data_IF_807232715206
#
_entry.id   IF_807232715206
#
_cell.length_a   1.000
_cell.length_b   1.000
_cell.length_c   1.000
_cell.angle_alpha   90.00
_cell.angle_beta   90.00
_cell.angle_gamma   90.00
#
_symmetry.space_group_name_H-M   'P 1'
#
loop_
_entity.id
_entity.type
_entity.pdbx_description
1 polymer ?
#
# COMPACT_ATOMS: atom_id res chain seq x y z
N UNK A 1 6.92 12.84 -10.83
CA UNK A 1 7.34 13.37 -9.47
C UNK A 1 7.58 12.15 -8.31
N UNK A 2 8.46 11.18 -7.49
CA UNK A 2 8.07 10.86 -6.94
C UNK A 2 7.54 10.96 -5.75
N UNK A 3 6.06 10.39 -5.82
CA UNK A 3 5.07 10.01 -4.46
C UNK A 3 6.22 10.01 -3.32
N UNK A 4 6.31 10.82 -1.75
CA UNK A 4 7.14 9.88 -0.96
C UNK A 4 6.12 9.16 -0.23
N UNK A 5 6.21 8.22 0.24
CA UNK A 5 5.32 6.87 1.27
C UNK A 5 4.65 8.37 2.32
N UNK A 6 5.51 8.83 2.81
CA UNK A 6 4.45 9.65 3.48
C UNK A 6 3.40 10.46 3.35
N UNK A 7 2.93 10.59 2.02
CA UNK A 7 1.46 10.90 1.54
C UNK A 7 0.65 10.15 1.20
N UNK A 8 1.29 8.32 1.19
CA UNK A 8 0.09 7.83 1.17
C UNK A 8 -0.71 6.84 1.95
N UNK A 9 0.36 7.00 3.46
CA UNK A 9 -0.01 6.71 4.58
C UNK A 9 -1.66 7.60 4.90
N UNK A 10 -2.23 6.73 5.70
CA UNK A 10 -3.35 7.39 6.30
C UNK A 10 -4.21 7.49 4.93
N UNK A 11 -4.24 7.47 3.38
CA UNK A 11 -4.77 7.14 2.26
C UNK A 11 -5.56 5.88 2.06
N UNK A 12 -6.89 6.42 1.63
CA UNK A 12 -7.81 5.28 1.21
C UNK A 12 -7.57 4.20 0.68
N UNK A 13 -7.48 2.54 0.72
CA UNK A 13 -7.16 2.04 -0.21
C UNK A 13 -8.40 1.51 -1.41
N UNK A 14 -8.46 2.02 -2.26
CA UNK A 14 -9.47 1.59 -3.39
C UNK A 14 -9.07 0.26 -3.97
N UNK A 15 -7.74 -0.28 -4.12
CA UNK A 15 -7.62 -1.26 -4.92
C UNK A 15 -6.72 -1.69 -4.48
N UNK A 16 -6.61 -3.37 -4.00
CA UNK A 16 -5.41 -4.17 -3.79
C UNK A 16 -5.04 -5.03 -5.33
N UNK A 17 -4.08 -5.08 -5.82
CA UNK A 17 -3.76 -6.22 -7.01
C UNK A 17 -2.33 -7.25 -6.72
N UNK A 18 -2.54 -8.47 -6.79
CA UNK A 18 -1.61 -9.30 -7.07
C UNK A 18 -1.97 -10.03 -8.08
N UNK A 19 -1.15 -10.10 -9.42
CA UNK A 19 -1.06 -10.79 -10.77
C UNK A 19 -0.85 -12.00 -10.10
N UNK A 20 -0.93 -13.03 -10.91
CA UNK A 20 -1.11 -14.41 -10.72
C UNK A 20 0.64 -14.90 -11.32
N UNK A 21 1.37 -14.29 -11.94
CA UNK A 21 2.40 -14.24 -11.85
C UNK A 21 3.48 -13.86 -10.32
N UNK A 22 3.34 -13.01 -9.76
CA UNK A 22 2.99 -12.94 -8.35
C UNK A 22 4.60 -11.65 -9.11
N UNK A 23 4.69 -11.33 -10.02
CA UNK A 23 5.75 -10.57 -10.47
C UNK A 23 5.33 -8.99 -9.26
N UNK A 24 4.63 -8.49 -8.67
CA UNK A 24 4.46 -7.31 -7.57
C UNK A 24 3.01 -7.61 -6.52
N UNK A 25 2.42 -6.61 -5.82
CA UNK A 25 1.06 -6.63 -5.03
C UNK A 25 1.96 -4.76 -4.83
N UNK A 26 0.11 -4.23 -5.31
CA UNK A 26 -0.10 -3.08 -6.05
C UNK A 26 -1.33 -2.45 -5.07
N UNK A 27 -0.94 -1.50 -4.14
CA UNK A 27 -2.17 -0.69 -3.86
C UNK A 27 -2.19 0.65 -4.43
N UNK A 28 -3.59 0.49 -4.87
CA UNK A 28 -4.35 2.14 -5.17
C UNK A 28 -4.45 2.44 -4.30
N UNK A 29 -3.98 3.48 -4.02
CA UNK A 29 -4.42 4.58 -2.39
C UNK A 29 -5.02 5.97 -3.37
N UNK A 30 -5.96 6.40 -2.90
CA UNK A 30 -6.31 7.66 -2.81
C UNK A 30 -5.88 8.76 -1.43
N UNK A 31 -5.32 9.72 -1.93
CA UNK A 31 -4.48 10.61 -1.12
C UNK A 31 -5.32 12.18 -1.13
N UNK A 32 -6.55 12.50 -1.91
CA UNK A 32 -6.81 13.56 -1.58
C UNK A 32 -8.20 13.60 -1.71
N UNK A 33 -9.29 14.13 -0.57
CA UNK A 33 -10.69 13.69 -1.03
C UNK A 33 -11.33 14.84 -1.75
N UNK A 34 -10.91 15.63 -2.67
CA UNK A 34 -11.44 16.63 -3.40
C UNK A 34 -11.06 16.23 -4.86
N UNK A 35 -10.39 15.35 -4.94
CA UNK A 35 -10.19 14.42 -6.36
C UNK A 35 -9.93 13.33 -6.33
N UNK A 36 -9.81 12.94 -7.88
CA UNK A 36 -10.06 11.60 -8.00
C UNK A 36 -8.39 10.74 -8.25
N UNK A 37 -7.37 11.65 -7.45
CA UNK A 37 -5.98 11.74 -7.72
C UNK A 37 -5.49 10.13 -6.50
N UNK A 38 -5.21 9.29 -7.41
CA UNK A 38 -4.69 8.08 -6.99
C UNK A 38 -3.03 7.55 -7.40
N UNK A 39 -2.31 7.53 -6.23
CA UNK A 39 -1.02 6.96 -5.92
C UNK A 39 -0.75 5.45 -6.18
N UNK A 40 -0.11 5.08 -6.26
CA UNK A 40 0.40 3.67 -7.00
C UNK A 40 1.12 3.14 -5.65
N UNK A 41 1.28 2.16 -4.89
CA UNK A 41 2.07 1.46 -4.19
C UNK A 41 2.32 0.28 -4.60
N UNK A 42 3.71 0.12 -5.12
CA UNK A 42 4.52 -1.32 -5.52
C UNK A 42 5.40 -2.13 -5.13
N UNK A 43 5.01 -3.46 -4.48
CA UNK A 43 6.08 -3.99 -3.63
C UNK A 43 6.49 -5.24 -4.87
N UNK A 44 7.56 -5.29 -5.29
CA UNK A 44 8.30 -6.32 -5.92
C UNK A 44 9.72 -6.56 -5.94
N UNK A 45 10.38 -7.41 -6.27
CA UNK A 45 11.78 -7.71 -6.91
C UNK A 45 12.36 -7.24 -7.77
N UNK A 46 14.14 -6.50 -7.68
CA UNK A 46 14.47 -5.84 -8.61
C UNK A 46 14.86 -6.53 -9.73
N UNK A 47 15.09 -7.76 -9.24
CA UNK A 47 15.49 -8.94 -10.40
C UNK A 47 14.01 -9.54 -11.20
N UNK A 48 13.07 -8.89 -10.91
CA UNK A 48 11.73 -9.61 -11.87
C UNK A 48 11.42 -10.95 -11.60
N UNK A 49 11.99 -11.39 -10.17
CA UNK A 49 11.82 -12.89 -9.60
C UNK A 49 10.51 -12.64 -8.66
N UNK A 50 9.19 -13.79 -8.81
CA UNK A 50 8.23 -13.31 -8.16
C UNK A 50 8.54 -13.50 -6.58
N UNK A 51 7.55 -12.68 -5.96
CA UNK A 51 7.01 -12.17 -4.12
C UNK A 51 6.65 -12.76 -4.03
N UNK A 52 6.83 -13.40 -2.69
CA UNK A 52 6.04 -14.20 -1.64
C UNK A 52 5.17 -13.25 -1.09
N UNK A 53 3.86 -13.40 -0.91
CA UNK A 53 2.62 -12.74 0.38
C UNK A 53 2.56 -13.83 1.00
N UNK A 54 2.49 -13.28 2.21
CA UNK A 54 1.71 -13.98 3.54
C UNK A 54 0.91 -12.72 4.11
N UNK A 55 -0.47 -13.55 4.76
CA UNK A 55 -0.90 -12.31 5.37
C UNK A 55 -1.31 -13.11 6.87
N UNK A 56 -1.67 -12.48 8.12
CA UNK A 56 -1.87 -13.06 9.55
C UNK A 56 -2.89 -12.71 9.42
N UNK A 57 -3.40 -11.80 8.77
CA UNK A 57 -4.92 -11.41 8.65
C UNK A 57 -5.04 -10.52 7.46
N UNK A 58 -6.41 -11.11 6.84
CA UNK A 58 -7.15 -10.33 5.50
C UNK A 58 -8.61 -10.26 5.90
N UNK A 59 -8.66 -8.59 5.71
CA UNK A 59 -10.08 -8.65 5.83
C UNK A 59 -10.68 -7.50 4.31
N UNK A 60 -11.56 -7.82 3.45
CA UNK A 60 -11.79 -7.49 2.51
C UNK A 60 -13.01 -7.03 2.93
N UNK A 61 -13.47 -5.79 3.41
CA UNK A 61 -14.34 -5.05 3.08
C UNK A 61 -14.55 -3.76 1.86
N UNK A 62 -15.71 -3.92 1.92
CA UNK A 62 -16.11 -2.23 1.13
C UNK A 62 -16.71 -1.19 1.97
N UNK A 63 -15.89 -0.29 2.32
CA UNK A 63 -16.44 0.95 3.34
C UNK A 63 -17.06 2.30 2.26
N UNK A 64 -18.21 2.67 2.41
CA UNK A 64 -18.65 4.18 1.52
C UNK A 64 -18.73 5.19 2.63
N UNK A 65 -17.57 6.41 2.20
CA UNK A 65 -17.55 7.29 2.54
C UNK A 65 -18.74 8.28 2.04
N UNK A 66 -19.46 8.34 2.84
CA UNK A 66 -20.82 9.46 2.08
C UNK A 66 -20.46 10.85 2.00
N UNK A 67 -19.33 11.48 2.77
CA UNK A 67 -18.93 12.95 2.72
C UNK A 67 -17.89 12.93 1.34
N UNK A 68 -17.45 11.73 1.00
CA UNK A 68 -16.58 12.07 -0.09
C UNK A 68 -16.97 11.28 -1.42
N UNK A 69 -17.95 10.11 -0.94
CA UNK A 69 -18.82 9.68 -2.45
C UNK A 69 -17.86 8.54 -2.79
N UNK A 70 -16.90 8.22 -1.83
CA UNK A 70 -15.86 6.75 -2.19
C UNK A 70 -16.05 5.81 -1.80
N UNK A 71 -16.06 4.64 -2.37
CA UNK A 71 -15.71 2.88 -1.57
C UNK A 71 -14.70 2.68 -1.62
N UNK A 72 -13.89 2.05 -0.28
CA UNK A 72 -12.49 2.24 -0.08
C UNK A 72 -12.33 0.99 0.78
N UNK A 73 -11.15 0.29 1.06
CA UNK A 73 -10.77 -1.06 1.19
C UNK A 73 -10.72 -0.99 3.10
N UNK A 74 -10.65 0.34 3.42
CA UNK A 74 -10.32 1.22 4.51
C UNK A 74 -9.18 1.56 4.37
N UNK A 75 -7.94 2.36 5.30
CA UNK A 75 -6.60 3.02 5.48
C UNK A 75 -5.97 2.51 4.80
N UNK A 76 -4.61 2.52 4.39
CA UNK A 76 -3.01 2.17 4.19
C UNK A 76 -2.57 2.84 5.43
N UNK A 77 -2.17 1.88 6.82
CA UNK A 77 -1.83 3.18 7.99
C UNK A 77 -0.27 2.94 8.17
N UNK A 78 0.21 2.00 7.73
CA UNK A 78 1.92 1.31 8.13
C UNK A 78 2.75 0.40 6.98
N UNK A 79 3.92 1.07 7.02
CA UNK A 79 4.68 0.20 5.61
C UNK A 79 6.11 0.10 6.58
N UNK A 80 6.28 -1.20 7.08
CA UNK A 80 7.92 -1.13 7.50
C UNK A 80 8.28 -1.57 7.08
N UNK A 81 10.05 -1.70 6.79
CA UNK A 81 10.96 -2.69 5.99
C UNK A 81 11.21 -3.70 7.44
N UNK A 82 11.24 -4.87 6.81
CA UNK A 82 12.61 -5.93 7.53
C UNK A 82 13.32 -6.67 6.80
N UNK A 83 14.31 -7.51 7.56
CA UNK A 83 15.29 -8.08 6.74
C UNK A 83 14.81 -9.09 5.08
N UNK A 84 14.12 -9.21 5.19
CA UNK A 84 13.53 -10.04 4.09
C UNK A 84 12.42 -9.04 3.19
N UNK A 85 11.87 -7.97 3.59
CA UNK A 85 10.70 -7.51 2.65
C UNK A 85 10.04 -6.28 3.56
N UNK A 86 8.65 -6.16 3.49
CA UNK A 86 7.92 -5.53 4.14
C UNK A 86 6.59 -5.87 4.27
N UNK A 87 6.37 -5.30 6.06
CA UNK A 87 5.09 -5.26 6.71
C UNK A 87 4.22 -3.91 6.44
N UNK A 88 2.98 -4.52 6.13
CA UNK A 88 2.01 -3.43 5.44
C UNK A 88 1.21 -3.48 6.47
N UNK A 89 0.34 -2.59 7.35
CA UNK A 89 -0.88 -2.72 8.13
C UNK A 89 -1.29 -1.64 7.72
N UNK A 90 -3.12 -1.76 7.90
CA UNK A 90 -3.96 -0.71 7.16
C UNK A 90 -5.45 -1.81 7.94
N UNK A 91 -6.52 -1.04 7.79
CA UNK A 91 -7.84 -1.60 7.96
C UNK A 91 -8.68 -3.07 7.79
N UNK A 92 -7.44 -3.09 6.70
CA UNK A 92 -7.40 -4.62 5.87
C UNK A 92 -6.78 -5.31 6.74
N UNK A 93 -6.00 -5.06 7.36
CA UNK A 93 -5.17 -6.28 8.57
C UNK A 93 -3.58 -6.50 8.20
N UNK A 94 -2.82 -7.24 8.44
CA UNK A 94 -1.29 -7.50 8.19
C UNK A 94 -0.94 -7.88 6.93
N UNK A 95 -0.38 -7.49 6.25
CA UNK A 95 0.17 -8.23 4.92
C UNK A 95 2.34 -8.22 5.25
N UNK A 96 2.31 -9.08 4.97
CA UNK A 96 3.74 -9.38 4.69
C UNK A 96 4.21 -9.67 3.12
N UNK A 97 5.12 -8.92 2.95
CA UNK A 97 5.75 -8.90 1.39
C UNK A 97 7.10 -9.33 1.70
N UNK A 98 7.48 -10.68 1.08
CA UNK A 98 9.29 -11.06 0.79
C UNK A 98 9.32 -10.23 -0.40
N UNK A 99 9.76 -8.97 -0.87
CA UNK A 99 10.77 -8.52 -1.43
C UNK A 99 11.89 -7.84 -1.67
N UNK A 100 12.04 -7.12 -2.58
CA UNK A 100 13.89 -5.78 -2.19
C UNK A 100 13.35 -4.55 -1.96
N UNK A 101 12.26 -4.54 -3.18
CA UNK A 101 12.19 -3.16 -3.28
C UNK A 101 10.84 -2.81 -3.19
N UNK A 102 10.36 -0.98 -2.91
CA UNK A 102 8.92 -0.37 -3.39
C UNK A 102 8.97 0.54 -3.70
N UNK A 103 7.68 1.19 -4.31
CA UNK A 103 7.62 2.63 -4.72
C UNK A 103 5.88 2.66 -4.79
N UNK A 104 6.11 4.17 -4.51
CA UNK A 104 7.34 5.24 -3.92
C UNK A 104 8.30 4.36 -3.03
N UNK A 105 9.62 4.99 -3.01
CA UNK A 105 10.19 4.36 -1.96
C UNK A 105 10.04 4.94 -0.70
N UNK A 106 10.56 4.31 0.08
CA UNK A 106 10.08 4.34 1.81
C UNK A 106 11.01 5.86 1.76
N UNK A 107 10.79 7.63 1.56
CA UNK A 107 11.64 7.93 2.25
C UNK A 107 11.42 8.28 3.85
N UNK A 108 12.42 7.84 4.52
CA UNK A 108 11.94 8.74 6.00
C UNK A 108 12.32 9.61 5.73
N UNK A 109 11.55 10.60 5.99
CA UNK A 109 11.72 11.85 5.98
C UNK A 109 11.08 11.73 8.49
N UNK A 110 11.51 11.86 9.19
CA UNK A 110 11.60 12.46 10.59
C UNK A 110 11.69 14.02 10.18
N UNK A 111 10.59 14.43 10.44
CA UNK A 111 10.31 16.10 10.66
C UNK A 111 8.59 16.05 11.78
N UNK A 112 9.33 15.60 12.84
CA UNK A 112 8.75 16.49 14.07
C UNK A 112 7.76 17.82 13.68
N UNK A 113 6.48 17.74 14.14
CA UNK A 113 6.22 18.79 14.69
C UNK A 113 6.78 20.17 15.22
#
# INVERSE_FOLDING_TARGET
>A
MRANMDRVIGGDVINIEAPQDRQYLKFVVRVSSCDFDSINVRFYNSDGSAIKIDFSELRIGLVWNSETDVTTLGELEEVNKFEEGFVILGDFGTVYVYCDQCSPSLKTFITSC
#
